data_IF_875027619249
#
_entry.id   IF_875027619249
#
_cell.length_a   1.000
_cell.length_b   1.000
_cell.length_c   1.000
_cell.angle_alpha   90.00
_cell.angle_beta   90.00
_cell.angle_gamma   90.00
#
_symmetry.space_group_name_H-M   'P 1'
#
loop_
_entity.id
_entity.type
_entity.pdbx_description
1 polymer ?
#
# COMPACT_ATOMS: atom_id res chain seq x y z
N UNK A 1 9.79 -8.22 -4.57
CA UNK A 1 8.85 -8.26 -5.74
C UNK A 1 7.86 -7.87 -5.76
N UNK A 2 7.00 -8.03 -7.00
CA UNK A 2 5.81 -7.50 -7.16
C UNK A 2 4.98 -8.88 -7.36
N UNK A 3 5.46 -10.17 -6.91
CA UNK A 3 4.42 -11.45 -6.94
C UNK A 3 4.63 -12.15 -6.14
N UNK A 4 3.89 -13.04 -5.55
CA UNK A 4 3.62 -13.69 -4.87
C UNK A 4 3.75 -13.46 -2.65
N UNK A 5 4.37 -14.12 -2.29
CA UNK A 5 4.84 -14.14 -0.92
C UNK A 5 5.83 -12.23 -0.98
N UNK A 6 6.66 -11.83 -1.93
CA UNK A 6 7.06 -10.67 -1.67
C UNK A 6 6.02 -9.23 -1.66
N UNK A 7 5.04 -9.88 -2.49
CA UNK A 7 3.69 -8.43 -2.68
C UNK A 7 3.17 -8.31 -1.84
N UNK A 8 2.77 -9.45 -0.54
CA UNK A 8 1.99 -9.49 0.36
C UNK A 8 3.24 -8.49 1.55
N UNK A 9 4.40 -9.01 1.41
CA UNK A 9 5.59 -8.35 2.56
C UNK A 9 5.15 -6.92 2.20
N UNK A 10 5.27 -6.38 1.28
CA UNK A 10 5.26 -5.07 0.77
C UNK A 10 4.04 -4.30 1.05
N UNK A 11 3.22 -4.99 1.25
CA UNK A 11 1.95 -4.73 1.57
C UNK A 11 1.73 -4.08 2.67
N UNK A 12 2.23 -4.89 3.51
CA UNK A 12 1.99 -4.94 4.79
C UNK A 12 2.97 -3.63 5.30
N UNK A 13 4.44 -3.35 4.79
CA UNK A 13 5.33 -2.41 4.82
C UNK A 13 4.41 -1.68 4.47
N UNK A 14 4.20 -0.58 3.26
CA UNK A 14 3.53 0.23 2.84
C UNK A 14 2.31 0.45 4.02
N UNK A 15 1.28 -0.23 4.50
CA UNK A 15 0.53 -0.10 5.47
C UNK A 15 0.97 1.15 6.72
N UNK A 16 1.80 0.19 7.13
CA UNK A 16 2.89 0.71 8.13
C UNK A 16 3.38 2.11 7.64
N UNK A 17 4.07 2.08 6.87
CA UNK A 17 4.34 3.41 6.37
C UNK A 17 3.38 4.53 6.63
N UNK A 18 2.23 4.32 5.67
CA UNK A 18 1.20 5.40 5.47
C UNK A 18 0.35 5.82 6.93
N UNK A 19 0.63 4.63 7.91
CA UNK A 19 -0.05 4.86 9.47
C UNK A 19 1.20 5.82 10.32
N UNK A 20 2.43 5.27 10.23
CA UNK A 20 3.56 6.21 10.88
C UNK A 20 3.57 8.14 10.20
N UNK A 21 3.66 7.85 9.03
CA UNK A 21 3.04 9.20 8.19
C UNK A 21 1.65 9.95 8.44
N UNK A 22 0.76 9.39 8.65
CA UNK A 22 -0.71 9.51 9.35
C UNK A 22 -0.62 10.06 11.07
N UNK A 23 0.45 9.55 11.41
CA UNK A 23 0.86 10.11 13.10
C UNK A 23 1.88 11.07 12.85
N UNK A 24 2.36 11.99 11.72
CA UNK A 24 3.68 12.65 12.19
C UNK A 24 4.80 12.19 11.50
N UNK A 25 5.55 11.02 11.74
CA UNK A 25 6.49 10.24 11.65
C UNK A 25 6.81 11.44 10.54
N UNK A 26 8.87 11.58 10.57
CA UNK A 26 9.34 12.08 9.73
C UNK A 26 10.45 11.19 9.50
N UNK A 27 11.04 10.88 8.37
CA UNK A 27 12.35 10.25 7.81
C UNK A 27 11.83 8.63 7.92
N UNK A 28 12.76 7.61 7.69
CA UNK A 28 12.29 6.23 8.15
C UNK A 28 12.57 6.12 9.19
N UNK A 29 11.11 5.70 9.87
CA UNK A 29 10.97 5.00 11.22
C UNK A 29 10.86 3.72 11.38
N UNK A 30 10.24 2.74 10.51
CA UNK A 30 9.94 1.31 10.58
C UNK A 30 10.48 0.56 10.99
N UNK A 31 11.67 0.75 10.01
CA UNK A 31 12.78 0.02 10.28
C UNK A 31 14.08 -0.23 12.05
N UNK A 32 13.03 1.13 12.58
CA UNK A 32 13.93 1.04 14.02
C UNK A 32 13.36 -0.12 15.23
N UNK A 33 12.11 -0.44 14.53
CA UNK A 33 11.17 -1.19 15.43
C UNK A 33 11.61 -2.93 15.30
N UNK A 34 12.51 -2.58 14.05
CA UNK A 34 13.39 -3.96 14.46
C UNK A 34 13.77 -4.87 15.62
N UNK A 35 14.83 -3.60 15.87
CA UNK A 35 16.11 -3.42 17.12
C UNK A 35 14.68 -4.09 18.90
N UNK A 36 14.30 -3.10 18.74
CA UNK A 36 12.73 -3.53 20.04
C UNK A 36 11.75 -4.94 19.53
N UNK A 37 11.71 -5.33 18.34
CA UNK A 37 11.31 -6.61 17.84
C UNK A 37 12.53 -7.95 18.28
N UNK A 38 13.81 -7.75 18.00
CA UNK A 38 14.53 -8.36 18.40
C UNK A 38 15.32 -8.74 20.37
N UNK A 39 15.23 -7.60 20.77
CA UNK A 39 14.85 -7.61 22.03
C UNK A 39 14.23 -8.40 22.81
N UNK A 40 13.13 -7.88 22.23
CA UNK A 40 11.66 -8.77 23.02
C UNK A 40 11.14 -10.24 22.64
N UNK A 41 11.91 -10.83 21.07
CA UNK A 41 11.87 -12.18 20.74
C UNK A 41 12.31 -12.77 20.44
N UNK A 42 14.01 -12.47 20.02
CA UNK A 42 15.14 -13.11 19.76
C UNK A 42 15.82 -14.07 20.88
N UNK A 43 15.15 -14.46 21.81
CA UNK A 43 15.02 -15.56 22.44
C UNK A 43 14.41 -16.71 21.74
N UNK A 44 13.27 -16.38 21.67
CA UNK A 44 12.38 -17.28 20.95
C UNK A 44 12.72 -17.78 19.53
N UNK A 45 13.27 -16.64 18.26
CA UNK A 45 13.12 -17.03 17.46
C UNK A 45 14.84 -16.12 17.08
N UNK A 46 15.67 -16.67 17.15
CA UNK A 46 17.20 -16.46 16.72
C UNK A 46 17.55 -16.13 15.58
N UNK A 47 17.22 -16.99 14.15
CA UNK A 47 17.03 -16.25 13.10
C UNK A 47 16.63 -14.82 12.94
N UNK A 48 15.32 -14.38 13.82
CA UNK A 48 15.44 -12.58 13.77
C UNK A 48 16.75 -11.93 13.88
N UNK A 49 17.71 -12.40 15.48
CA UNK A 49 19.05 -11.99 15.60
C UNK A 49 19.73 -12.18 14.49
N UNK A 50 19.96 -13.02 13.95
CA UNK A 50 21.34 -13.39 12.63
C UNK A 50 20.32 -12.35 11.65
N UNK A 51 19.48 -12.06 11.06
CA UNK A 51 19.24 -11.63 9.97
C UNK A 51 18.34 -9.89 9.55
N UNK A 52 18.61 -9.42 11.68
CA UNK A 52 18.56 -8.15 12.04
C UNK A 52 18.94 -6.94 11.18
N UNK A 53 20.34 -6.67 10.60
CA UNK A 53 20.86 -6.01 10.01
C UNK A 53 19.98 -6.59 8.39
N UNK A 54 19.93 -7.21 7.87
CA UNK A 54 19.32 -7.74 6.70
C UNK A 54 17.83 -7.09 6.50
N UNK A 55 16.90 -7.42 7.37
CA UNK A 55 15.39 -7.01 7.81
C UNK A 55 15.50 -5.60 7.65
N UNK A 56 16.69 -5.10 8.67
CA UNK A 56 16.62 -3.19 8.58
C UNK A 56 16.95 -2.43 7.24
N UNK A 57 17.56 -3.09 6.89
CA UNK A 57 18.86 -2.63 5.47
C UNK A 57 17.01 -2.33 4.15
N UNK A 58 16.45 -3.71 4.27
CA UNK A 58 15.20 -4.02 3.44
C UNK A 58 14.17 -2.80 3.89
N UNK A 59 13.87 -3.41 5.32
CA UNK A 59 12.62 -2.47 5.75
C UNK A 59 13.05 -0.61 4.97
N UNK A 60 13.52 -0.48 5.59
CA UNK A 60 14.98 0.94 5.14
C UNK A 60 14.55 1.44 3.93
N UNK A 61 14.72 0.90 3.15
CA UNK A 61 14.48 0.60 1.11
C UNK A 61 13.48 0.67 0.85
N UNK A 62 12.78 -0.10 1.42
CA UNK A 62 11.18 0.03 0.63
C UNK A 62 10.29 1.46 1.36
N UNK A 63 10.70 1.91 2.81
CA UNK A 63 10.41 3.06 3.10
C UNK A 63 10.33 3.76 2.29
N UNK A 64 11.75 4.02 2.15
CA UNK A 64 12.26 5.03 1.37
C UNK A 64 11.99 5.00 0.37
N UNK A 65 11.69 3.78 -0.86
CA UNK A 65 11.72 4.30 -1.52
C UNK A 65 9.66 4.24 -1.84
N UNK A 66 8.98 4.41 -0.51
CA UNK A 66 7.37 4.67 -0.74
C UNK A 66 7.43 6.03 -0.47
N UNK A 67 8.54 6.33 0.16
CA UNK A 67 8.10 8.06 0.80
C UNK A 67 8.22 8.75 0.20
N UNK A 68 9.27 8.42 -1.53
CA UNK A 68 8.94 9.46 -2.74
C UNK A 68 7.99 9.53 -3.29
N UNK A 69 6.70 8.58 -3.39
CA UNK A 69 5.38 8.40 -3.67
C UNK A 69 4.18 8.56 -3.00
N UNK A 70 4.31 8.81 -1.81
CA UNK A 70 3.44 8.89 -0.52
C UNK A 70 3.05 10.14 -0.99
N UNK A 71 3.78 10.97 -0.41
CA UNK A 71 2.96 12.28 -0.30
C UNK A 71 2.30 12.69 -1.45
N UNK A 72 2.80 12.25 -2.47
CA UNK A 72 1.90 13.14 -4.03
C UNK A 72 0.76 11.93 -4.66
N UNK A 73 1.20 10.61 -3.88
CA UNK A 73 -0.07 9.42 -4.22
C UNK A 73 -1.43 10.27 -3.10
N UNK A 74 -0.87 10.34 -2.30
CA UNK A 74 -2.26 11.32 -0.73
C UNK A 74 -3.08 12.42 -1.38
N UNK A 75 -2.27 13.19 -1.98
CA UNK A 75 -2.85 14.47 -2.31
C UNK A 75 -3.52 14.63 -3.82
N UNK A 76 -3.09 13.26 -4.66
CA UNK A 76 -4.19 13.17 -5.79
C UNK A 76 -5.09 12.46 -4.80
N UNK A 77 -5.27 11.39 -4.49
CA UNK A 77 -6.40 10.59 -3.77
C UNK A 77 -6.85 11.61 -2.93
N UNK A 78 -7.02 12.31 -2.20
CA UNK A 78 -7.59 13.50 -1.71
C UNK A 78 -8.55 14.56 -2.72
N UNK A 79 -7.75 14.84 -3.74
CA UNK A 79 -8.18 15.96 -4.48
C UNK A 79 -9.70 14.92 -5.52
N UNK A 80 -8.73 13.87 -5.84
CA UNK A 80 -9.92 12.99 -6.80
C UNK A 80 -11.36 12.79 -5.84
N UNK A 81 -10.94 12.59 -4.28
CA UNK A 81 -12.18 12.16 -3.05
C UNK A 81 -13.16 12.98 -3.06
N UNK A 82 -12.35 14.77 -3.12
CA UNK A 82 -12.87 15.58 -2.76
C UNK A 82 -14.11 16.17 -4.02
N UNK A 83 -13.50 15.94 -4.76
CA UNK A 83 -14.69 15.85 -6.21
C UNK A 83 -15.80 14.72 -6.67
N UNK A 84 -15.55 13.50 -5.89
CA UNK A 84 -16.32 12.49 -5.53
C UNK A 84 -18.07 12.52 -5.33
N UNK A 85 -18.98 13.26 -6.08
CA UNK A 85 -19.66 12.34 -5.99
C UNK A 85 -20.72 11.29 -5.48
N UNK A 86 -20.69 10.78 -4.18
CA UNK A 86 -20.85 9.47 -4.11
C UNK A 86 -20.30 8.97 -3.13
N UNK A 87 -20.86 7.51 -2.84
CA UNK A 87 -19.88 6.58 -2.01
C UNK A 87 -18.98 5.54 -2.91
N UNK A 88 -18.77 5.50 -3.90
CA UNK A 88 -17.95 4.51 -4.85
C UNK A 88 -16.64 5.49 -5.30
N UNK A 89 -15.38 5.15 -5.12
CA UNK A 89 -14.54 5.76 -6.23
C UNK A 89 -13.92 4.93 -7.37
N UNK A 90 -13.76 5.52 -8.52
CA UNK A 90 -13.91 5.21 -10.11
C UNK A 90 -12.58 4.14 -9.91
N UNK A 91 -12.82 3.11 -10.79
CA UNK A 91 -11.59 2.05 -10.90
C UNK A 91 -10.56 2.98 -11.46
N UNK A 92 -10.38 4.23 -12.57
CA UNK A 92 -9.58 4.88 -12.83
C UNK A 92 -8.45 5.49 -12.04
N UNK A 93 -9.29 5.98 -10.78
CA UNK A 93 -8.38 6.00 -9.66
C UNK A 93 -7.83 5.62 -8.85
N UNK A 94 -8.13 4.20 -9.05
CA UNK A 94 -7.31 3.01 -8.07
C UNK A 94 -6.37 2.71 -8.75
N UNK A 95 -6.57 2.62 -10.47
CA UNK A 95 -5.38 2.23 -11.40
C UNK A 95 -4.37 2.78 -11.57
N UNK A 96 -4.70 4.29 -11.62
CA UNK A 96 -3.38 5.20 -11.48
C UNK A 96 -3.31 5.10 -10.29
N UNK A 97 -3.13 4.75 -9.14
CA UNK A 97 -2.77 4.91 -7.56
C UNK A 97 -1.75 4.10 -7.63
N UNK A 98 -2.53 2.69 -8.17
CA UNK A 98 -1.85 1.51 -8.24
C UNK A 98 -0.44 1.46 -9.04
N UNK A 99 -0.40 2.16 -10.71
CA UNK A 99 0.17 2.26 -11.19
C UNK A 99 1.17 2.53 -11.23
N UNK A 100 1.15 3.87 -10.93
CA UNK A 100 1.80 5.64 -11.30
C UNK A 100 2.57 5.68 -9.72
N UNK A 101 1.62 5.15 -8.61
CA UNK A 101 2.66 5.71 -6.76
C UNK A 101 2.41 4.58 -6.67
N UNK A 102 2.02 2.92 -6.73
CA UNK A 102 2.28 1.92 -6.15
C UNK A 102 1.37 1.92 -5.09
N UNK A 103 0.75 2.61 -5.14
CA UNK A 103 -0.78 2.06 -3.77
C UNK A 103 -1.14 1.02 -4.16
N UNK A 104 -1.18 -0.20 -2.80
CA UNK A 104 -1.84 -1.14 -3.29
C UNK A 104 -3.28 -0.74 -3.03
N UNK A 105 -4.13 -1.54 -3.60
CA UNK A 105 -5.63 -1.52 -3.35
C UNK A 105 -6.28 -1.27 -2.83
N UNK A 106 -5.68 -2.07 -1.19
CA UNK A 106 -6.38 -2.05 -0.12
C UNK A 106 -5.61 -0.97 1.17
N UNK A 107 -4.69 -0.03 0.13
CA UNK A 107 -4.41 1.08 1.00
C UNK A 107 -5.20 2.27 0.65
N UNK A 108 -5.22 2.01 -0.87
CA UNK A 108 -6.08 3.04 -1.71
C UNK A 108 -7.67 2.81 -0.85
N UNK A 109 -8.03 1.52 -0.59
CA UNK A 109 -9.29 1.35 -0.13
C UNK A 109 -9.08 1.97 1.50
N UNK A 110 -8.13 1.50 2.16
CA UNK A 110 -8.58 1.92 3.58
C UNK A 110 -8.16 3.54 3.67
N UNK A 111 -7.56 4.24 2.80
CA UNK A 111 -7.57 5.78 2.98
C UNK A 111 -9.02 6.44 2.68
N UNK A 112 -9.57 5.89 1.29
CA UNK A 112 -10.85 5.99 1.26
C UNK A 112 -11.92 5.95 2.39
N UNK A 113 -11.97 4.81 2.99
CA UNK A 113 -12.95 5.01 4.33
C UNK A 113 -12.49 5.94 5.51
N UNK A 114 -11.62 6.15 5.66
CA UNK A 114 -11.29 7.05 6.66
C UNK A 114 -11.67 8.50 6.26
N UNK A 115 -11.53 8.78 4.80
CA UNK A 115 -11.77 10.07 4.57
C UNK A 115 -13.56 10.16 4.26
N UNK A 116 -13.87 9.05 3.83
CA UNK A 116 -15.48 9.60 3.21
C UNK A 116 -16.55 8.79 4.29
N UNK A 117 -16.22 8.46 5.01
CA UNK A 117 -17.05 7.53 6.50
C UNK A 117 -17.92 6.68 5.29
N UNK A 118 -18.35 6.35 4.14
CA UNK A 118 -19.33 5.74 3.33
C UNK A 118 -18.70 4.70 2.70
N UNK A 119 -17.21 3.98 2.75
CA UNK A 119 -16.71 2.79 1.85
C UNK A 119 -17.32 1.74 1.80
N UNK A 120 -18.64 1.73 0.95
CA UNK A 120 -18.76 0.47 0.28
C UNK A 120 -17.72 -0.41 -0.53
N UNK A 121 -17.26 -1.49 -0.32
CA UNK A 121 -16.06 -2.08 -1.01
C UNK A 121 -17.23 -3.01 -1.64
N UNK A 122 -18.07 -2.24 -3.35
CA UNK A 122 -18.39 -2.92 -4.22
C UNK A 122 -17.04 -2.95 -4.83
N UNK A 123 -16.25 -3.98 -5.16
CA UNK A 123 -15.73 -4.26 -6.45
C UNK A 123 -16.15 -4.11 -7.71
N UNK A 124 -15.57 -2.87 -8.39
CA UNK A 124 -15.67 -2.13 -9.46
C UNK A 124 -14.60 -2.80 -10.33
N UNK A 125 -15.94 -4.25 -10.70
CA UNK A 125 -14.98 -4.68 -12.53
C UNK A 125 -16.11 -4.75 -13.02
N UNK A 126 -16.96 -3.88 -12.72
CA UNK A 126 -18.34 -3.88 -13.82
C UNK A 126 -19.11 -2.95 -13.99
N UNK A 127 -18.39 -1.76 -14.44
CA UNK A 127 -19.05 -0.91 -15.46
C UNK A 127 -18.47 -0.01 -16.38
N UNK A 128 -17.10 -0.30 -16.91
CA UNK A 128 -16.51 -0.04 -18.10
C UNK A 128 -16.17 -0.59 -19.23
N UNK A 129 -16.22 -1.97 -19.66
CA UNK A 129 -15.96 -2.78 -20.27
C UNK A 129 -16.92 -2.79 -21.38
N UNK A 130 -17.34 -2.02 -22.54
CA UNK A 130 -18.12 -2.70 -23.61
C UNK A 130 -16.52 -3.42 -24.27
N UNK A 131 -17.47 -4.59 -24.40
CA UNK A 131 -16.20 -5.60 -25.51
C UNK A 131 -15.80 -4.83 -26.09
N UNK A 132 -14.50 -5.45 -26.20
CA UNK A 132 -13.45 -5.48 -27.22
C UNK A 132 -12.08 -5.49 -27.02
N UNK A 133 -11.72 -4.84 -26.03
CA UNK A 133 -10.06 -4.72 -25.66
C UNK A 133 -9.89 -4.98 -24.05
N UNK A 134 -9.68 -6.43 -23.88
CA UNK A 134 -9.37 -6.94 -22.31
C UNK A 134 -7.44 -7.35 -22.43
N UNK A 135 -6.69 -6.13 -22.87
CA UNK A 135 -5.49 -6.14 -22.42
C UNK A 135 -4.61 -6.45 -21.43
N UNK A 136 -3.69 -7.12 -21.30
CA UNK A 136 -2.55 -7.08 -20.72
C UNK A 136 -2.83 -6.64 -19.23
N UNK A 137 -3.32 -5.26 -18.72
CA UNK A 137 -3.44 -4.64 -17.05
C UNK A 137 -4.86 -5.40 -16.61
N UNK A 138 -5.41 -6.26 -17.04
CA UNK A 138 -6.33 -7.19 -15.89
C UNK A 138 -6.17 -8.27 -15.49
N UNK A 139 -5.11 -8.73 -16.35
CA UNK A 139 -4.24 -9.99 -15.54
C UNK A 139 -3.14 -9.43 -14.27
N UNK A 140 -2.92 -8.34 -14.09
CA UNK A 140 -2.11 -7.80 -13.43
C UNK A 140 -2.88 -7.10 -12.25
N UNK A 141 -4.06 -6.71 -12.18
CA UNK A 141 -4.67 -6.81 -11.46
C UNK A 141 -5.50 -7.79 -10.82
N UNK A 142 -5.78 -8.43 -11.01
CA UNK A 142 -6.28 -10.24 -10.81
C UNK A 142 -5.20 -10.72 -9.69
N UNK A 143 -3.86 -10.52 -10.07
CA UNK A 143 -2.58 -11.04 -9.40
C UNK A 143 -2.40 -10.00 -8.43
N UNK A 144 -2.59 -8.44 -8.28
CA UNK A 144 -2.57 -7.77 -7.11
C UNK A 144 -3.75 -7.96 -5.66
N UNK A 145 -4.59 -8.75 -6.41
CA UNK A 145 -5.75 -9.40 -5.66
C UNK A 145 -5.57 -10.69 -4.46
N UNK A 146 -4.99 -11.83 -5.34
CA UNK A 146 -4.06 -12.97 -4.76
C UNK A 146 -2.85 -12.85 -3.96
#
# INVERSE_FOLDING_TARGET
>A
SNEGRGYVLRRIIRRACRHGNKLGAKGSFFYQIVAALVAEMGSAFPELVQQQSHIERVLKGEEEQFAKTLEQGLKILEQDLADLKGTVVPGEVVFKLYDTYGFPMDLTGDIARELTRLFKTRFYLARKLGSDDLDDKQLRLEQAIL
#
